data_IF_156164301996
#
_entry.id   IF_156164301996
#
_cell.length_a   1.000
_cell.length_b   1.000
_cell.length_c   1.000
_cell.angle_alpha   90.00
_cell.angle_beta   90.00
_cell.angle_gamma   90.00
#
_symmetry.space_group_name_H-M   'P 1'
#
loop_
_entity.id
_entity.type
_entity.pdbx_description
1 polymer ?
#
# COMPACT_ATOMS: atom_id res chain seq x y z
N UNK A 1 -6.08 -10.36 -8.58
CA UNK A 1 -5.92 -8.98 -7.57
C UNK A 1 -6.24 -7.89 -8.03
N UNK A 2 -7.28 -7.39 -7.23
CA UNK A 2 -8.25 -6.47 -8.09
C UNK A 2 -8.90 -5.16 -7.11
N UNK A 3 -8.78 -5.35 -5.92
CA UNK A 3 -8.95 -4.90 -5.03
C UNK A 3 -8.09 -3.04 -4.82
N UNK A 4 -6.84 -3.03 -5.21
CA UNK A 4 -6.15 -1.80 -5.83
C UNK A 4 -6.80 -0.63 -6.37
N UNK A 5 -7.14 -1.65 -7.46
CA UNK A 5 -7.81 -0.56 -8.92
C UNK A 5 -9.36 0.05 -8.03
N UNK A 6 -10.29 -0.75 -7.20
CA UNK A 6 -11.16 -0.38 -7.14
C UNK A 6 -11.56 1.03 -5.66
N UNK A 7 -10.33 0.97 -5.00
CA UNK A 7 -10.12 2.05 -4.16
C UNK A 7 -9.25 3.10 -4.96
N UNK A 8 -8.39 3.19 -6.15
CA UNK A 8 -8.47 4.64 -6.66
C UNK A 8 -9.40 5.03 -7.30
N UNK A 9 -10.67 4.29 -7.97
CA UNK A 9 -11.77 4.82 -8.88
C UNK A 9 -12.58 5.34 -7.57
N UNK A 10 -13.06 5.18 -6.46
CA UNK A 10 -13.75 5.63 -5.61
C UNK A 10 -13.30 6.72 -5.10
N UNK A 11 -11.89 6.89 -4.58
CA UNK A 11 -11.28 7.85 -4.72
C UNK A 11 -11.35 8.97 -5.56
N UNK A 12 -11.12 8.81 -7.14
CA UNK A 12 -11.05 9.68 -8.01
C UNK A 12 -12.73 10.23 -8.16
N UNK A 13 -13.59 9.67 -8.16
CA UNK A 13 -15.20 9.89 -8.03
C UNK A 13 -15.48 10.27 -7.02
N UNK A 14 -15.46 10.48 -5.74
CA UNK A 14 -15.07 11.13 -4.52
C UNK A 14 -14.27 12.93 -4.53
N UNK A 15 -13.49 12.69 -5.12
CA UNK A 15 -12.75 13.62 -5.77
C UNK A 15 -13.42 14.90 -6.42
N UNK A 16 -14.25 14.48 -7.74
CA UNK A 16 -14.90 14.68 -8.20
C UNK A 16 -16.43 15.21 -7.72
N UNK A 17 -17.22 14.39 -7.05
CA UNK A 17 -18.31 14.63 -6.15
C UNK A 17 -17.97 16.19 -5.51
N UNK A 18 -16.68 16.14 -5.02
CA UNK A 18 -15.93 17.25 -3.95
C UNK A 18 -16.00 18.72 -4.88
N UNK A 19 -15.45 18.61 -6.13
CA UNK A 19 -15.72 19.48 -6.57
C UNK A 19 -16.56 20.46 -7.19
N UNK A 20 -17.85 19.26 -6.89
CA UNK A 20 -19.26 20.03 -7.57
C UNK A 20 -20.17 19.86 -6.58
N UNK A 21 -19.47 19.57 -5.24
CA UNK A 21 -20.45 19.78 -4.22
C UNK A 21 -20.46 21.49 -3.43
N UNK A 22 -22.24 21.46 -3.06
CA UNK A 22 -22.67 22.69 -2.10
C UNK A 22 -21.82 22.96 -1.14
N UNK A 23 -21.68 24.14 -0.38
CA UNK A 23 -21.02 24.61 0.65
C UNK A 23 -21.65 23.89 1.53
N UNK A 24 -23.19 23.54 1.95
CA UNK A 24 -23.29 22.97 2.78
C UNK A 24 -23.48 21.28 2.83
N UNK A 25 -23.05 20.88 1.60
CA UNK A 25 -22.71 19.18 1.68
C UNK A 25 -20.97 18.69 1.80
N UNK A 26 -20.08 20.28 1.08
CA UNK A 26 -18.78 19.73 1.19
C UNK A 26 -18.43 19.39 2.60
N UNK A 27 -18.68 19.37 3.91
CA UNK A 27 -17.84 19.16 5.13
C UNK A 27 -18.01 17.94 5.08
N UNK A 28 -19.47 16.94 4.70
CA UNK A 28 -19.66 15.87 4.89
C UNK A 28 -18.73 14.94 4.16
N UNK A 29 -19.05 15.44 2.78
CA UNK A 29 -18.34 14.88 1.61
C UNK A 29 -16.19 14.95 2.01
N UNK A 30 -15.61 15.98 2.57
CA UNK A 30 -14.61 15.91 3.22
C UNK A 30 -14.43 14.89 4.22
N UNK A 31 -15.07 14.35 4.93
CA UNK A 31 -14.76 13.90 6.04
C UNK A 31 -15.19 12.36 5.67
N UNK A 32 -16.25 11.90 3.91
CA UNK A 32 -16.35 10.77 3.60
C UNK A 32 -14.65 10.19 2.68
N UNK A 33 -14.00 11.49 2.21
CA UNK A 33 -13.20 11.29 1.41
C UNK A 33 -11.36 10.27 1.78
N UNK A 34 -11.75 11.55 3.20
CA UNK A 34 -10.79 11.40 4.14
C UNK A 34 -10.85 9.60 4.87
N UNK A 35 -11.69 9.28 5.20
CA UNK A 35 -12.31 8.03 5.49
C UNK A 35 -12.11 7.01 4.51
N UNK A 36 -12.23 7.20 3.22
CA UNK A 36 -11.99 6.57 2.21
C UNK A 36 -10.32 6.35 1.67
N UNK A 37 -9.86 7.47 1.43
CA UNK A 37 -8.56 7.69 1.39
C UNK A 37 -7.88 7.14 2.80
N UNK A 38 -7.46 6.70 4.32
CA UNK A 38 -7.32 6.69 5.06
C UNK A 38 -7.78 4.69 4.65
N UNK A 39 -8.71 4.28 4.42
CA UNK A 39 -9.03 2.90 4.39
C UNK A 39 -8.28 2.09 3.42
N UNK A 40 -8.29 2.94 2.43
CA UNK A 40 -7.54 2.46 0.83
C UNK A 40 -6.06 2.37 1.28
N UNK A 41 -5.47 3.55 1.42
CA UNK A 41 -3.38 3.44 2.51
C UNK A 41 -3.65 2.44 3.71
N UNK A 42 -4.28 2.06 4.01
CA UNK A 42 -4.34 0.80 5.20
C UNK A 42 -4.10 -0.07 4.03
N UNK A 43 -5.44 -0.66 3.48
CA UNK A 43 -5.57 -1.62 2.45
C UNK A 43 -4.49 -1.74 1.41
N UNK A 44 -3.54 -0.81 0.76
CA UNK A 44 -2.72 -1.07 0.05
C UNK A 44 -1.45 -0.86 0.77
N UNK A 45 -0.63 -0.59 1.71
CA UNK A 45 -0.22 -1.29 3.03
C UNK A 45 0.17 -2.55 3.44
N UNK A 46 -1.26 -2.96 3.76
CA UNK A 46 -0.92 -4.48 3.76
C UNK A 46 -1.01 -5.22 2.61
N UNK A 47 -1.21 -4.65 1.69
CA UNK A 47 -1.09 -5.45 0.04
C UNK A 47 0.59 -5.53 -0.65
N UNK A 48 1.16 -4.56 -0.12
CA UNK A 48 2.53 -4.24 0.17
C UNK A 48 3.19 -5.13 0.69
N UNK A 49 2.73 -5.24 2.00
CA UNK A 49 3.44 -6.21 3.25
C UNK A 49 3.23 -7.28 2.87
N UNK A 50 2.35 -8.29 2.01
CA UNK A 50 2.08 -9.37 2.06
C UNK A 50 2.50 -9.63 0.22
N UNK A 51 2.77 -8.98 -0.58
CA UNK A 51 3.28 -8.89 -1.23
C UNK A 51 5.06 -9.52 -1.55
N UNK A 52 5.92 -8.58 -0.32
CA UNK A 52 6.89 -9.10 0.02
C UNK A 52 7.22 -10.01 0.68
N UNK A 53 5.82 -10.46 1.58
CA UNK A 53 6.70 -11.62 2.03
C UNK A 53 6.32 -13.11 0.86
N UNK A 54 5.13 -12.69 -0.17
CA UNK A 54 5.49 -13.53 -1.16
C UNK A 54 6.48 -13.60 -1.98
N UNK A 55 7.34 -12.29 -2.52
CA UNK A 55 8.14 -12.51 -3.11
C UNK A 55 9.41 -13.07 -2.40
N UNK A 56 9.45 -12.92 -0.83
CA UNK A 56 10.56 -13.40 0.09
C UNK A 56 10.48 -15.07 0.05
N UNK A 57 9.36 -15.37 0.06
CA UNK A 57 8.60 -16.97 0.09
C UNK A 57 9.10 -17.31 -1.55
N UNK A 58 9.03 -16.83 -2.48
CA UNK A 58 8.91 -17.78 -3.63
C UNK A 58 10.88 -17.34 -4.06
N UNK A 59 11.35 -16.22 -3.93
CA UNK A 59 12.81 -16.13 -3.59
C UNK A 59 13.38 -17.18 -2.48
N UNK A 60 13.05 -18.00 -2.06
CA UNK A 60 13.25 -19.07 -1.28
C UNK A 60 14.32 -18.43 0.44
N UNK A 61 13.68 -17.55 0.58
CA UNK A 61 14.15 -16.31 2.11
C UNK A 61 13.13 -17.23 2.82
N UNK A 62 13.98 -17.85 3.70
CA UNK A 62 13.14 -17.93 5.47
C UNK A 62 13.79 -17.36 6.34
N UNK A 63 14.65 -16.21 6.49
CA UNK A 63 15.06 -15.63 7.20
C UNK A 63 14.25 -14.40 8.16
N UNK A 64 15.19 -13.96 9.01
CA UNK A 64 14.29 -12.59 9.51
C UNK A 64 13.85 -11.29 8.32
N UNK A 65 12.70 -10.92 8.82
CA UNK A 65 12.13 -10.00 7.74
C UNK A 65 12.97 -8.70 7.83
N UNK A 66 13.18 -8.72 9.48
CA UNK A 66 13.64 -7.34 9.49
C UNK A 66 15.46 -6.76 9.30
N UNK A 67 15.96 -8.41 8.79
CA UNK A 67 17.58 -7.94 8.46
C UNK A 67 17.87 -7.72 6.72
N UNK A 68 18.89 -6.95 6.87
CA UNK A 68 19.33 -6.50 5.45
C UNK A 68 19.62 -8.03 4.56
N UNK A 69 19.38 -8.77 5.00
CA UNK A 69 19.31 -10.15 3.83
C UNK A 69 17.99 -10.19 3.34
N UNK A 70 16.86 -10.07 3.63
CA UNK A 70 15.70 -9.84 3.38
C UNK A 70 15.07 -8.71 2.33
N UNK A 71 16.15 -7.67 2.68
CA UNK A 71 16.08 -6.35 1.69
C UNK A 71 16.81 -7.01 0.48
N UNK A 72 18.45 -7.62 0.63
CA UNK A 72 18.86 -8.29 -0.52
C UNK A 72 18.10 -8.94 -0.92
N UNK A 73 17.45 -10.17 -0.76
CA UNK A 73 16.63 -11.10 -1.23
C UNK A 73 15.63 -10.76 -2.00
N UNK A 74 14.60 -10.12 -1.72
CA UNK A 74 13.73 -8.92 -2.35
C UNK A 74 14.28 -8.40 -4.10
N UNK A 75 15.79 -7.45 -3.47
CA UNK A 75 16.28 -6.91 -4.59
C UNK A 75 16.72 -7.86 -5.74
N UNK A 76 17.14 -8.69 -5.31
CA UNK A 76 17.53 -9.63 -6.27
C UNK A 76 16.31 -10.61 -6.53
N UNK A 77 15.10 -10.43 -6.58
CA UNK A 77 13.66 -11.37 -6.81
C UNK A 77 13.44 -9.84 -7.47
N UNK A 78 13.63 -8.87 -7.38
CA UNK A 78 13.34 -7.86 -8.45
C UNK A 78 14.13 -6.48 -8.77
N UNK A 79 14.74 -6.79 -9.56
CA UNK A 79 16.25 -6.22 -9.97
C UNK A 79 15.50 -4.72 -9.82
N UNK A 80 14.80 -4.50 -11.07
CA UNK A 80 14.17 -3.05 -10.94
C UNK A 80 13.86 -1.89 -9.48
N UNK A 81 13.69 -2.58 -8.66
CA UNK A 81 13.85 -2.34 -7.00
C UNK A 81 15.27 -1.57 -6.55
N UNK A 82 14.89 0.10 -6.38
CA UNK A 82 15.59 0.89 -5.59
C UNK A 82 16.37 0.35 -4.34
N UNK A 83 16.94 0.48 -3.62
CA UNK A 83 17.31 0.20 -2.32
C UNK A 83 17.10 0.34 -1.44
N UNK A 84 16.39 2.14 -1.98
CA UNK A 84 15.11 2.96 -0.89
C UNK A 84 14.03 2.08 -0.81
N UNK A 85 13.18 2.16 -2.36
CA UNK A 85 12.33 1.18 -2.34
C UNK A 85 12.13 -0.37 -1.66
N UNK A 86 12.82 -1.12 -1.51
CA UNK A 86 13.34 -2.13 -0.76
C UNK A 86 13.08 -2.09 0.39
N UNK A 87 14.19 -0.74 0.81
CA UNK A 87 13.45 -0.85 2.41
C UNK A 87 12.58 -0.18 3.03
N UNK A 88 11.83 0.53 2.44
CA UNK A 88 10.28 0.57 2.30
C UNK A 88 9.44 -0.20 2.32
N UNK A 89 9.15 -0.82 1.48
CA UNK A 89 8.49 -2.19 1.17
C UNK A 89 8.77 -3.47 2.77
N UNK A 90 10.12 -3.48 3.05
CA UNK A 90 10.33 -3.91 4.43
C UNK A 90 9.41 -3.44 5.56
N UNK A 91 9.83 -2.24 6.02
CA UNK A 91 9.33 -1.18 7.02
C UNK A 91 7.69 -1.57 6.86
N UNK A 92 7.05 -1.64 5.62
CA UNK A 92 5.73 -1.69 5.50
C UNK A 92 5.38 -2.75 6.30
N UNK A 93 6.07 -4.13 5.22
CA UNK A 93 5.57 -5.51 6.02
C UNK A 93 6.16 -5.68 7.26
N UNK A 94 6.89 -5.03 8.27
CA UNK A 94 7.15 -5.40 9.41
C UNK A 94 6.64 -4.42 10.66
N UNK A 95 5.41 -3.21 10.04
CA UNK A 95 4.97 -2.72 10.20
C UNK A 95 3.24 -3.41 10.49
N UNK A 96 2.98 -3.94 8.98
CA UNK A 96 1.76 -4.87 9.27
C UNK A 96 1.78 -6.45 9.17
N UNK A 97 2.39 -7.27 10.72
CA UNK A 97 2.05 -8.49 11.12
C UNK A 97 0.69 -8.72 10.40
N UNK A 98 0.73 -10.25 9.75
CA UNK A 98 -0.61 -10.77 9.20
C UNK A 98 -1.61 -11.15 10.54
#
# INVERSE_FOLDING_TARGET
MLALRDADVIAAQLRQALAEASPQERPGLERAAALVESTAAASETRLRARWVRDRLAEAGFSGDITSVAAVKALRQAEPRLSLLAAVQLQKDAVTHPE
#
